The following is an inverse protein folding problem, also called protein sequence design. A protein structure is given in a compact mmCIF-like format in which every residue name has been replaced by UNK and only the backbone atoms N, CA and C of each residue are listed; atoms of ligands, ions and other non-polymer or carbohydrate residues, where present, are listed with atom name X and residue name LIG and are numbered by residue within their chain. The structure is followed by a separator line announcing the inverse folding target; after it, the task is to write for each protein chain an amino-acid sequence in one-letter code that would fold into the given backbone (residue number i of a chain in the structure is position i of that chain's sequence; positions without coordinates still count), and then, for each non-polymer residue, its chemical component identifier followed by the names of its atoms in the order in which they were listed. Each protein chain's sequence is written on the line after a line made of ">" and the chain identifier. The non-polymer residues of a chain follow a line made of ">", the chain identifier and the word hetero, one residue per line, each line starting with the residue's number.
data_IF_521021547362
#
_entry.id   IF_521021547362
#
_cell.length_a   1.000
_cell.length_b   1.000
_cell.length_c   1.000
_cell.angle_alpha   90.00
_cell.angle_beta   90.00
_cell.angle_gamma   90.00
#
_symmetry.space_group_name_H-M   'P 1'
#
loop_
_entity.id
_entity.type
_entity.pdbx_description
1 polymer ?
#
# COMPACT_ATOMS: atom_id res chain seq x y z
N UNK A 1 20.82 -24.60 -10.06
CA UNK A 1 19.97 -24.93 -9.67
C UNK A 1 19.23 -23.47 -10.04
N UNK A 2 18.23 -23.25 -10.45
CA UNK A 2 17.82 -22.08 -10.91
C UNK A 2 17.01 -21.49 -9.97
N UNK A 3 17.55 -20.28 -9.52
CA UNK A 3 17.38 -19.34 -8.09
C UNK A 3 15.63 -18.52 -8.77
N UNK A 4 14.80 -19.70 -7.65
CA UNK A 4 13.39 -19.77 -7.29
C UNK A 4 13.55 -18.07 -6.87
N UNK A 5 13.01 -17.52 -8.14
CA UNK A 5 12.31 -15.92 -8.16
C UNK A 5 11.04 -15.62 -7.03
N UNK A 6 11.23 -14.89 -5.99
CA UNK A 6 10.13 -14.65 -5.98
C UNK A 6 8.79 -13.34 -6.37
N UNK A 7 7.44 -14.09 -6.74
CA UNK A 7 6.60 -13.38 -7.55
C UNK A 7 5.53 -12.82 -6.46
N UNK A 8 5.13 -11.53 -6.98
CA UNK A 8 4.05 -10.71 -6.51
C UNK A 8 3.53 -9.89 -7.36
N UNK A 9 2.36 -9.85 -7.13
CA UNK A 9 1.23 -8.98 -7.86
C UNK A 9 0.24 -8.04 -7.19
N UNK A 10 0.50 -7.05 -7.88
CA UNK A 10 0.14 -5.78 -7.69
C UNK A 10 -0.92 -5.72 -8.46
N UNK A 11 -2.10 -4.51 -7.62
CA UNK A 11 -3.56 -4.62 -7.66
C UNK A 11 -3.79 -3.49 -7.46
N UNK A 12 -3.51 -2.57 -8.83
CA UNK A 12 -3.36 -0.76 -8.07
C UNK A 12 -3.93 0.20 -9.40
N UNK A 13 -3.61 1.34 -8.93
CA UNK A 13 -3.83 2.30 -9.85
C UNK A 13 -2.74 2.40 -10.88
N UNK A 14 -2.42 3.08 -12.33
CA UNK A 14 -1.49 3.18 -12.86
C UNK A 14 -1.22 5.08 -12.52
N UNK A 15 -0.02 5.32 -12.61
CA UNK A 15 0.34 6.31 -12.43
C UNK A 15 1.13 6.90 -13.48
N UNK A 16 0.72 8.18 -14.46
CA UNK A 16 1.31 8.28 -15.54
C UNK A 16 2.87 8.92 -15.20
N UNK A 17 3.01 9.80 -14.10
CA UNK A 17 4.42 9.54 -13.69
C UNK A 17 5.40 9.20 -13.08
N UNK A 18 4.82 7.74 -13.13
CA UNK A 18 6.01 7.20 -12.40
C UNK A 18 6.11 6.73 -11.13
N UNK A 19 5.61 7.75 -10.25
CA UNK A 19 6.36 7.99 -8.98
C UNK A 19 5.52 6.87 -7.95
N UNK A 20 4.29 6.78 -8.08
CA UNK A 20 3.88 5.92 -7.42
C UNK A 20 2.56 4.84 -8.14
N UNK A 21 1.67 3.86 -7.48
CA UNK A 21 0.36 3.26 -8.23
C UNK A 21 1.62 1.61 -8.37
N UNK A 22 1.24 1.02 -9.95
CA UNK A 22 1.55 0.07 -10.01
C UNK A 22 3.16 0.39 -10.65
N UNK A 23 3.37 1.39 -11.33
CA UNK A 23 4.82 1.93 -11.56
C UNK A 23 5.56 1.64 -10.27
N UNK A 24 5.48 2.51 -9.48
CA UNK A 24 6.62 2.22 -8.08
C UNK A 24 6.48 0.87 -7.51
N UNK A 25 5.09 0.39 -7.60
CA UNK A 25 5.68 -1.55 -6.83
C UNK A 25 6.23 -2.27 -8.14
N UNK A 26 6.16 -1.62 -9.01
CA UNK A 26 7.33 -2.79 -10.45
C UNK A 26 8.47 -2.56 -9.82
N UNK A 27 9.05 -0.94 -9.78
CA UNK A 27 10.74 -0.72 -9.60
C UNK A 27 10.97 -1.02 -7.99
N UNK A 28 10.27 -0.76 -7.32
CA UNK A 28 10.21 -1.83 -5.87
C UNK A 28 10.41 -3.06 -5.92
N UNK A 29 10.19 -3.87 -6.86
CA UNK A 29 9.90 -5.05 -6.98
C UNK A 29 11.36 -5.64 -7.49
N UNK A 30 11.56 -4.74 -8.49
CA UNK A 30 12.86 -4.94 -9.57
C UNK A 30 14.30 -4.70 -8.86
N UNK A 31 14.34 -3.83 -8.22
CA UNK A 31 15.11 -3.30 -6.77
C UNK A 31 15.42 -4.46 -6.03
N UNK A 32 14.45 -4.78 -5.24
CA UNK A 32 14.18 -5.80 -3.91
C UNK A 32 14.63 -7.37 -4.88
N UNK A 33 14.64 -8.03 -6.33
CA UNK A 33 14.55 -8.41 -6.99
C UNK A 33 13.83 -10.25 -6.93
N UNK A 34 12.55 -9.22 -6.62
CA UNK A 34 11.37 -10.15 -6.88
C UNK A 34 10.71 -9.51 -8.68
N UNK A 35 9.99 -10.68 -9.10
CA UNK A 35 9.22 -10.47 -10.18
C UNK A 35 7.81 -9.85 -9.99
N UNK A 36 7.40 -9.24 -10.74
CA UNK A 36 6.26 -8.35 -10.22
C UNK A 36 5.28 -8.11 -11.50
N UNK A 37 3.59 -8.94 -11.14
CA UNK A 37 2.99 -9.33 -12.07
C UNK A 37 2.22 -7.99 -11.35
N UNK A 38 0.85 -7.32 -13.02
CA UNK A 38 0.23 -6.67 -12.09
C UNK A 38 -1.08 -6.10 -12.75
N UNK A 39 -2.23 -5.68 -12.20
CA UNK A 39 -3.53 -5.46 -12.67
C UNK A 39 -3.66 -4.03 -12.36
N UNK A 40 -4.55 -3.48 -13.60
CA UNK A 40 -4.66 -2.22 -13.08
C UNK A 40 -6.40 -1.87 -12.95
N UNK A 41 -6.22 -1.05 -11.78
CA UNK A 41 -7.29 -0.93 -11.40
C UNK A 41 -8.05 0.46 -11.89
N UNK A 42 -7.24 1.36 -12.38
CA UNK A 42 -7.95 2.95 -12.72
C UNK A 42 -6.12 3.19 -13.26
N UNK A 43 -6.27 3.95 -14.57
CA UNK A 43 -5.62 4.92 -14.91
C UNK A 43 -5.43 6.35 -14.61
N UNK A 44 -4.19 7.38 -14.09
CA UNK A 44 -4.36 8.69 -13.79
C UNK A 44 -3.78 9.34 -14.48
N UNK A 45 -4.30 10.47 -14.58
CA UNK A 45 -3.61 12.06 -15.62
C UNK A 45 -3.07 13.01 -14.38
N UNK A 46 -2.16 12.73 -13.92
CA UNK A 46 -1.61 13.50 -12.91
C UNK A 46 0.09 14.24 -13.31
N UNK A 47 -0.11 15.50 -12.80
CA UNK A 47 1.70 15.64 -12.28
C UNK A 47 2.03 16.05 -11.19
N UNK A 48 3.13 16.60 -10.47
CA UNK A 48 3.44 17.58 -9.50
C UNK A 48 2.64 18.34 -8.72
N UNK A 49 1.82 19.10 -9.86
CA UNK A 49 1.01 20.39 -8.84
C UNK A 49 -0.46 19.82 -9.32
N UNK A 50 -1.07 18.79 -10.21
CA UNK A 50 -2.64 18.84 -10.52
C UNK A 50 -2.52 17.05 -10.36
N UNK A 51 -4.05 16.75 -9.94
CA UNK A 51 -4.60 15.16 -10.31
C UNK A 51 -5.68 16.12 -11.28
N UNK A 52 -5.70 15.92 -12.67
CA UNK A 52 -6.66 15.94 -13.39
C UNK A 52 -7.69 15.07 -13.47
N UNK A 53 -7.08 13.63 -14.06
CA UNK A 53 -8.43 12.72 -14.50
C UNK A 53 -8.18 11.29 -13.58
N UNK A 54 -8.93 10.73 -13.69
CA UNK A 54 -8.97 9.20 -13.15
C UNK A 54 -9.97 8.55 -13.97
N UNK A 55 -9.74 7.23 -14.68
CA UNK A 55 -10.32 6.08 -15.62
C UNK A 55 -10.85 4.97 -14.93
N UNK A 56 -11.46 4.60 -14.60
CA UNK A 56 -11.56 3.23 -13.91
C UNK A 56 -11.46 2.04 -15.06
N UNK A 57 -10.55 1.26 -14.55
CA UNK A 57 -10.90 -0.45 -15.68
C UNK A 57 -12.10 -0.73 -15.67
N UNK A 58 -12.73 -1.07 -16.64
CA UNK A 58 -13.80 -1.81 -16.93
C UNK A 58 -13.72 -3.18 -15.71
N UNK A 59 -14.64 -3.57 -15.12
CA UNK A 59 -14.29 -5.11 -13.95
C UNK A 59 -14.06 -6.31 -15.36
N UNK A 60 -14.52 -6.18 -16.24
CA UNK A 60 -14.43 -7.36 -17.38
C UNK A 60 -12.82 -7.87 -17.80
N UNK A 61 -12.24 -5.92 -18.25
CA UNK A 61 -10.91 -6.47 -18.25
C UNK A 61 -9.91 -6.97 -16.95
N UNK A 62 -10.08 -6.08 -15.86
CA UNK A 62 -9.72 -6.38 -14.63
C UNK A 62 -9.82 -7.89 -13.97
N UNK A 63 -11.13 -8.56 -14.46
CA UNK A 63 -11.34 -10.10 -14.64
C UNK A 63 -10.20 -10.49 -15.40
N UNK A 64 -10.01 -10.35 -16.77
CA UNK A 64 -9.01 -11.00 -17.48
C UNK A 64 -7.37 -10.96 -17.50
N UNK A 65 -7.09 -9.56 -16.73
CA UNK A 65 -5.64 -9.51 -16.18
C UNK A 65 -5.55 -10.44 -14.79
N UNK A 66 -6.95 -10.72 -13.87
CA UNK A 66 -6.64 -11.45 -12.92
C UNK A 66 -6.52 -12.86 -13.05
N UNK A 67 -7.26 -13.03 -14.03
CA UNK A 67 -7.32 -14.44 -14.49
C UNK A 67 -5.86 -14.59 -15.10
N UNK A 68 -5.82 -13.79 -15.74
CA UNK A 68 -4.28 -14.40 -16.58
C UNK A 68 -2.99 -14.57 -15.58
N UNK A 69 -2.62 -13.79 -14.60
CA UNK A 69 -1.72 -14.02 -14.09
C UNK A 69 -1.97 -15.23 -13.23
N UNK A 70 -3.03 -15.18 -12.90
CA UNK A 70 -3.45 -16.31 -11.50
C UNK A 70 -3.22 -18.39 -12.05
N UNK A 71 -3.88 -18.16 -13.33
CA UNK A 71 -3.24 -19.26 -14.27
C UNK A 71 -2.01 -19.91 -14.60
N UNK A 72 -1.20 -18.73 -14.51
CA UNK A 72 0.17 -19.25 -15.28
C UNK A 72 1.11 -19.23 -14.06
N UNK A 73 0.64 -17.90 -12.81
CA UNK A 73 1.66 -18.02 -11.94
C UNK A 73 1.65 -18.53 -10.60
N UNK A 74 2.93 -19.05 -10.04
CA UNK A 74 2.84 -18.93 -8.64
C UNK A 74 2.76 -17.48 -7.68
N UNK A 75 2.14 -17.22 -7.19
CA UNK A 75 2.29 -16.20 -6.55
C UNK A 75 2.16 -15.88 -5.55
N UNK A 76 3.50 -15.05 -4.69
CA UNK A 76 4.16 -15.27 -3.09
C UNK A 76 3.60 -14.31 -2.43
N UNK A 77 3.01 -13.27 -3.20
CA UNK A 77 2.61 -12.30 -2.25
C UNK A 77 1.62 -11.15 -2.83
N UNK A 78 0.69 -10.51 -2.38
CA UNK A 78 -0.40 -9.92 -3.15
C UNK A 78 -0.24 -8.21 -2.26
N UNK A 79 0.13 -6.97 -3.30
CA UNK A 79 -0.33 -5.83 -2.86
C UNK A 79 -1.67 -5.50 -3.38
N UNK A 80 -2.39 -4.81 -2.52
CA UNK A 80 -3.75 -3.76 -3.05
C UNK A 80 -3.49 -2.59 -2.94
N UNK A 81 -3.24 -1.84 -3.83
CA UNK A 81 -3.18 -0.22 -3.59
C UNK A 81 -4.54 0.74 -4.08
N UNK A 82 -4.59 1.34 -4.84
CA UNK A 82 -5.66 2.24 -5.54
C UNK A 82 -6.83 1.54 -5.53
N UNK A 83 -7.98 1.15 -5.06
CA UNK A 83 -9.58 0.78 -5.45
C UNK A 83 -10.31 1.86 -4.95
N UNK A 84 -11.23 2.23 -5.75
CA UNK A 84 -11.90 2.93 -5.42
C UNK A 84 -13.66 3.36 -5.71
N UNK A 85 -14.11 2.03 -5.89
CA UNK A 85 -15.36 1.48 -5.56
C UNK A 85 -15.38 -0.21 -5.64
N UNK A 86 -16.94 -0.19 -4.97
CA UNK A 86 -17.43 -1.52 -4.62
C UNK A 86 -17.16 -2.81 -5.29
N UNK A 87 -17.51 -2.36 -6.82
CA UNK A 87 -18.03 -3.44 -8.13
C UNK A 87 -16.43 -4.14 -7.96
N UNK A 88 -15.50 -3.43 -8.07
CA UNK A 88 -14.01 -3.32 -8.50
C UNK A 88 -13.24 -4.12 -6.99
N UNK A 89 -13.85 -3.57 -5.98
CA UNK A 89 -13.51 -4.47 -4.47
C UNK A 89 -14.18 -5.76 -4.69
N UNK A 90 -15.02 -6.29 -5.14
CA UNK A 90 -16.05 -6.95 -5.10
C UNK A 90 -15.42 -8.26 -5.88
N UNK A 91 -14.74 -8.04 -7.06
CA UNK A 91 -13.56 -8.45 -8.40
C UNK A 91 -12.56 -9.45 -7.32
N UNK A 92 -11.84 -7.77 -6.82
CA UNK A 92 -10.46 -8.30 -6.26
C UNK A 92 -10.55 -9.37 -5.13
N UNK A 93 -11.38 -9.54 -4.17
CA UNK A 93 -11.88 -10.22 -3.07
C UNK A 93 -12.32 -11.71 -3.28
N UNK A 94 -13.21 -11.89 -4.70
CA UNK A 94 -13.70 -12.76 -5.41
C UNK A 94 -12.48 -13.70 -5.55
N UNK A 95 -11.22 -13.12 -6.18
CA UNK A 95 -10.18 -13.79 -6.90
C UNK A 95 -8.94 -13.99 -5.15
N UNK A 96 -9.33 -13.19 -4.51
CA UNK A 96 -8.24 -13.51 -3.43
C UNK A 96 -8.86 -14.22 -2.09
N UNK A 97 -10.26 -14.93 -2.33
CA UNK A 97 -10.49 -15.03 -0.96
C UNK A 97 -9.96 -16.75 -0.72
N UNK A 98 -9.54 -17.35 -1.63
CA UNK A 98 -8.98 -18.51 -1.72
C UNK A 98 -7.74 -18.66 -1.04
N UNK A 99 -6.60 -17.54 -0.83
CA UNK A 99 -5.39 -17.28 -0.89
C UNK A 99 -4.83 -16.78 0.77
N UNK A 100 -5.42 -17.97 1.54
CA UNK A 100 -5.36 -18.03 2.66
C UNK A 100 -3.78 -17.79 3.25
N UNK A 101 -2.57 -18.61 2.80
CA UNK A 101 -1.43 -18.60 2.68
C UNK A 101 -0.70 -17.53 1.86
N UNK A 102 -0.76 -16.70 1.01
CA UNK A 102 -0.34 -15.91 0.82
C UNK A 102 -0.21 -14.36 1.01
N UNK A 103 0.59 -14.28 1.87
CA UNK A 103 0.46 -12.34 2.67
C UNK A 103 -0.17 -11.50 1.57
N UNK A 104 -1.27 -11.07 1.71
CA UNK A 104 -1.94 -9.76 1.18
C UNK A 104 -1.79 -8.55 2.55
N UNK A 105 -1.08 -7.41 1.72
CA UNK A 105 -1.12 -6.40 1.78
C UNK A 105 -1.69 -5.59 0.89
N UNK A 106 -2.67 -4.51 2.08
CA UNK A 106 -3.16 -4.00 1.44
C UNK A 106 -3.00 -1.91 1.68
N UNK A 107 -2.71 -1.15 0.79
CA UNK A 107 -2.42 0.14 1.28
C UNK A 107 -3.48 1.19 0.78
N UNK A 108 -4.43 1.46 2.09
CA UNK A 108 -5.29 1.81 1.64
C UNK A 108 -5.50 3.73 1.52
N UNK A 109 -5.57 3.58 0.35
CA UNK A 109 -4.79 4.88 -0.50
C UNK A 109 -6.52 5.75 -0.13
N UNK A 110 -6.37 7.09 0.45
CA UNK A 110 -7.76 7.37 0.79
C UNK A 110 -7.65 9.06 -0.55
N UNK A 111 -6.68 9.60 -0.59
CA UNK A 111 -6.46 10.62 -1.49
C UNK A 111 -4.90 10.58 -1.91
N UNK A 112 -4.89 11.35 -3.03
CA UNK A 112 -3.63 11.43 -4.27
C UNK A 112 -2.54 12.20 -3.04
N UNK A 113 -1.47 12.03 -3.68
CA UNK A 113 -0.39 13.34 -2.85
C UNK A 113 -0.79 15.00 -3.23
N UNK A 114 -2.14 15.32 -3.91
CA UNK A 114 -2.10 16.65 -3.98
C UNK A 114 -3.46 16.73 -3.51
N UNK A 115 -4.01 15.89 -2.60
CA UNK A 115 -5.48 15.80 -1.83
C UNK A 115 -6.11 15.42 -2.44
N UNK A 116 -6.35 15.20 -3.75
CA UNK A 116 -7.76 14.66 -4.13
C UNK A 116 -8.15 13.65 -3.52
N UNK A 117 -9.59 13.46 -3.08
CA UNK A 117 -9.71 12.16 -2.60
C UNK A 117 -10.41 11.29 -3.86
N UNK A 118 -10.17 10.03 -3.77
CA UNK A 118 -10.34 9.23 -4.62
C UNK A 118 -12.07 8.35 -4.77
N UNK A 119 -12.69 8.37 -3.16
CA UNK A 119 -13.96 7.96 -3.41
C UNK A 119 -14.58 9.03 -2.03
N UNK A 120 -15.77 9.06 -1.71
CA UNK A 120 -16.55 9.37 -0.29
C UNK A 120 -16.20 8.20 0.66
N UNK A 121 -16.17 8.74 2.18
CA UNK A 121 -15.72 8.07 2.97
C UNK A 121 -16.84 6.94 3.39
N UNK A 122 -18.00 7.15 2.62
CA UNK A 122 -18.77 6.02 3.05
C UNK A 122 -18.38 4.71 2.38
N UNK A 123 -18.25 5.13 0.68
CA UNK A 123 -17.92 3.98 0.29
C UNK A 123 -16.44 3.72 0.26
N UNK A 124 -15.65 4.48 0.66
CA UNK A 124 -14.04 4.01 1.25
C UNK A 124 -14.28 3.00 2.14
N UNK A 125 -15.17 3.06 3.51
CA UNK A 125 -15.14 2.12 4.63
C UNK A 125 -15.86 0.76 4.35
N UNK A 126 -16.91 0.58 3.07
CA UNK A 126 -17.26 -0.15 2.32
C UNK A 126 -16.66 -0.85 1.57
N UNK A 127 -15.46 -0.68 0.74
CA UNK A 127 -14.23 -0.99 0.20
C UNK A 127 -13.77 -1.90 1.38
N UNK A 128 -13.22 -1.60 2.19
CA UNK A 128 -12.51 -1.84 2.95
C UNK A 128 -13.08 -3.20 3.85
N UNK A 129 -14.31 -2.99 4.41
CA UNK A 129 -15.12 -3.99 4.97
C UNK A 129 -15.09 -5.25 4.43
N UNK A 130 -15.24 -4.97 2.71
CA UNK A 130 -15.20 -5.88 1.58
C UNK A 130 -13.86 -6.88 2.05
N UNK A 131 -12.85 -6.06 1.69
CA UNK A 131 -11.48 -6.22 2.08
C UNK A 131 -10.78 -7.07 3.40
N UNK A 132 -11.77 -6.80 4.27
CA UNK A 132 -11.06 -7.20 5.88
C UNK A 132 -11.60 -8.44 5.85
N UNK A 133 -12.41 -9.20 5.57
CA UNK A 133 -13.10 -10.81 4.91
C UNK A 133 -11.85 -11.58 4.32
N UNK A 134 -10.66 -11.15 3.29
CA UNK A 134 -9.39 -11.35 3.54
C UNK A 134 -8.31 -11.35 4.62
N UNK A 135 -8.69 -11.07 5.97
CA UNK A 135 -7.61 -10.74 6.72
C UNK A 135 -6.30 -10.39 6.51
N UNK A 136 -6.30 -9.46 5.42
CA UNK A 136 -5.09 -8.30 5.36
C UNK A 136 -3.97 -7.99 6.07
N UNK A 137 -3.04 -7.51 6.01
CA UNK A 137 -1.87 -6.61 6.79
C UNK A 137 -2.47 -5.18 6.32
N UNK A 138 -3.14 -4.35 6.94
CA UNK A 138 -3.17 -2.59 6.61
C UNK A 138 -2.21 -1.79 6.63
N UNK A 139 -1.49 -0.73 6.24
CA UNK A 139 -0.87 0.08 5.82
C UNK A 139 -1.42 0.94 6.42
N UNK A 140 -1.87 2.02 7.28
CA UNK A 140 -2.70 3.54 7.02
C UNK A 140 -1.68 4.40 7.46
N UNK A 141 -1.36 5.17 7.01
CA UNK A 141 -0.96 6.71 7.46
C UNK A 141 -2.38 6.61 8.75
N UNK A 142 -2.08 7.86 9.59
CA UNK A 142 -3.08 8.31 10.52
C UNK A 142 -4.05 9.40 10.16
N UNK A 143 -4.39 9.73 8.88
CA UNK A 143 -5.37 9.88 8.07
C UNK A 143 -6.33 9.26 7.68
N UNK A 144 -5.71 7.83 7.06
CA UNK A 144 -6.15 6.89 6.77
C UNK A 144 -7.09 5.92 7.65
N UNK A 145 -5.94 6.02 8.47
CA UNK A 145 -6.54 5.26 9.93
C UNK A 145 -8.08 5.99 10.60
N UNK A 146 -7.87 7.04 10.79
CA UNK A 146 -9.06 8.12 10.64
C UNK A 146 -10.22 7.72 9.61
N UNK A 147 -9.67 7.75 8.74
CA UNK A 147 -11.07 7.41 7.45
C UNK A 147 -11.51 5.93 7.83
N UNK A 148 -10.61 5.20 7.88
CA UNK A 148 -10.80 3.91 8.47
C UNK A 148 -12.18 3.55 9.46
N UNK A 149 -11.68 4.37 10.84
CA UNK A 149 -12.71 4.65 11.75
C UNK A 149 -13.97 5.29 11.74
N UNK A 150 -13.50 6.45 11.22
CA UNK A 150 -14.97 7.38 10.56
C UNK A 150 -15.05 8.35 11.96
N UNK A 151 -14.07 8.43 12.48
CA UNK A 151 -13.85 9.35 14.12
C UNK A 151 -12.52 9.88 13.87
N UNK A 152 -12.30 11.19 14.67
CA UNK A 152 -11.07 11.67 14.26
C UNK A 152 -10.23 10.75 15.66
N UNK A 153 -8.66 11.10 14.89
CA UNK A 153 -7.66 10.09 16.12
C UNK A 153 -6.77 11.04 15.94
N UNK A 154 -6.89 12.38 16.07
CA UNK A 154 -5.48 13.18 16.81
C UNK A 154 -5.52 13.00 17.74
N UNK A 155 -5.92 13.34 18.83
CA UNK A 155 -5.88 13.23 20.16
C UNK A 155 -5.86 11.51 20.64
N UNK A 156 -5.81 10.82 20.03
CA UNK A 156 -6.11 9.71 20.65
C UNK A 156 -5.00 8.44 21.08
N UNK A 157 -4.43 8.08 21.97
CA UNK A 157 -3.22 7.07 22.53
C UNK A 157 -3.32 6.03 21.10
N UNK A 158 -2.39 5.88 20.42
CA UNK A 158 -1.60 4.98 19.63
C UNK A 158 -2.76 3.03 20.02
N UNK A 159 -2.57 3.11 20.85
CA UNK A 159 -2.98 1.34 21.45
C UNK A 159 -4.82 1.73 20.91
N UNK A 160 -5.52 2.66 21.28
CA UNK A 160 -6.73 2.95 21.15
C UNK A 160 -7.31 3.15 19.88
N UNK A 161 -6.15 3.81 18.97
CA UNK A 161 -6.46 3.62 17.53
C UNK A 161 -6.15 2.44 17.16
N UNK A 162 -5.28 1.47 17.60
CA UNK A 162 -5.67 0.24 17.16
C UNK A 162 -6.56 -0.73 17.67
N UNK A 163 -6.82 -0.44 19.26
CA UNK A 163 -8.07 -1.39 19.32
C UNK A 163 -9.81 -1.06 18.87
N UNK A 164 -9.68 0.27 18.09
CA UNK A 164 -10.69 0.61 17.11
C UNK A 164 -10.99 0.03 15.69
N UNK A 165 -9.57 0.08 14.90
CA UNK A 165 -9.07 -0.69 14.35
C UNK A 165 -9.43 -2.18 13.98
N UNK A 166 -9.25 -2.63 14.89
CA UNK A 166 -8.98 -4.30 15.53
C UNK A 166 -11.01 -4.39 15.65
N UNK A 167 -11.10 -3.76 16.25
CA UNK A 167 -12.79 -3.97 16.70
C UNK A 167 -13.73 -3.92 15.08
N UNK A 168 -12.97 -2.90 14.05
CA UNK A 168 -14.02 -2.72 13.18
C UNK A 168 -13.37 -3.72 11.81
N UNK A 169 -12.46 -4.12 12.27
CA UNK A 169 -11.88 -5.12 10.73
C UNK A 169 -11.40 -6.26 10.84
N UNK A 170 -10.99 -6.29 12.37
CA UNK A 170 -10.17 -7.98 12.38
C UNK A 170 -9.21 -8.20 11.72
N UNK A 171 -8.25 -6.83 11.45
CA UNK A 171 -7.42 -7.29 10.53
C UNK A 171 -5.85 -6.72 11.14
N UNK A 172 -4.63 -6.96 10.96
CA UNK A 172 -3.59 -6.69 10.83
C UNK A 172 -3.62 -5.18 10.46
N UNK A 173 -2.76 -4.40 11.56
CA UNK A 173 -2.02 -2.90 10.87
C UNK A 173 -0.87 -2.82 11.07
N UNK A 174 -0.25 -1.83 10.32
CA UNK A 174 0.90 -1.01 10.73
C UNK A 174 0.46 0.31 10.13
N UNK A 175 0.56 1.12 11.29
CA UNK A 175 0.23 2.49 11.11
C UNK A 175 1.65 3.45 10.60
N UNK A 176 1.64 4.24 9.61
CA UNK A 176 2.80 5.03 9.18
C UNK A 176 2.77 6.16 10.07
N UNK A 177 3.84 6.25 10.52
CA UNK A 177 4.11 7.60 10.72
C UNK A 177 5.07 8.82 9.82
N UNK A 178 4.52 8.56 8.64
CA UNK A 178 5.46 9.24 7.40
C UNK A 178 5.15 10.92 7.48
N UNK A 179 4.42 10.84 7.96
CA UNK A 179 3.13 12.17 7.66
C UNK A 179 3.06 13.04 8.84
N UNK A 180 4.00 12.43 9.83
CA UNK A 180 4.47 13.13 11.10
C UNK A 180 4.89 14.85 11.08
N UNK A 181 4.56 15.88 11.96
CA UNK A 181 5.64 16.79 12.09
C UNK A 181 6.91 16.47 12.64
N UNK A 182 7.20 15.55 13.22
CA UNK A 182 8.39 14.87 14.03
C UNK A 182 9.21 14.52 12.90
N UNK A 183 10.87 15.19 13.45
CA UNK A 183 11.69 14.96 13.33
C UNK A 183 12.22 13.05 12.95
N UNK A 184 11.04 12.29 13.69
CA UNK A 184 11.09 11.22 13.60
C UNK A 184 10.00 10.16 12.72
N UNK A 185 10.04 9.47 11.65
CA UNK A 185 9.20 8.77 11.68
C UNK A 185 9.11 7.59 12.27
N UNK A 186 7.45 7.50 12.94
CA UNK A 186 7.46 6.14 13.59
C UNK A 186 6.48 5.74 13.34
N UNK A 187 6.96 4.34 12.51
CA UNK A 187 5.67 2.85 12.43
C UNK A 187 5.43 2.03 13.51
N UNK A 188 4.03 1.78 13.65
CA UNK A 188 3.60 1.27 14.74
C UNK A 188 3.02 -0.42 13.98
N UNK A 189 3.24 -1.34 15.19
CA UNK A 189 3.08 -2.46 14.77
C UNK A 189 2.05 -3.34 15.86
N UNK A 190 1.66 -4.35 15.34
CA UNK A 190 0.68 -4.76 17.01
C UNK A 190 0.87 -6.11 17.05
N UNK A 191 2.27 -6.68 17.60
CA UNK A 191 2.66 -8.39 17.53
C UNK A 191 1.49 -9.43 18.84
N UNK A 192 1.04 -9.56 19.14
CA UNK A 192 0.28 -10.34 20.02
C UNK A 192 0.34 -9.62 21.32
N UNK A 193 -0.90 -7.98 20.77
CA UNK A 193 -1.39 -7.61 21.85
C UNK A 193 -0.27 -6.37 22.46
N UNK A 194 0.60 -6.35 22.21
CA UNK A 194 1.52 -5.55 22.02
C UNK A 194 2.13 -4.70 20.90
N UNK A 195 2.28 -3.42 21.48
CA UNK A 195 2.36 -2.34 20.37
C UNK A 195 4.30 -2.36 20.24
N UNK A 196 4.50 -2.07 19.03
CA UNK A 196 5.96 -2.33 18.71
C UNK A 196 6.00 -1.36 18.08
N UNK A 197 7.03 -0.19 18.54
CA UNK A 197 7.61 1.19 17.18
C UNK A 197 8.57 0.80 16.71
N UNK A 198 8.52 1.16 15.46
CA UNK A 198 10.21 1.08 14.37
C UNK A 198 10.21 2.96 14.11
N UNK A 199 11.33 3.02 14.48
CA UNK A 199 11.55 4.89 14.72
C UNK A 199 12.51 4.99 13.45
N UNK A 200 12.58 5.83 12.66
CA UNK A 200 13.85 6.40 11.83
C UNK A 200 13.78 7.71 11.63
N UNK A 201 15.02 8.81 11.60
CA UNK A 201 15.09 10.00 11.59
C UNK A 201 13.94 10.39 10.26
N UNK A 202 13.86 11.38 10.04
CA UNK A 202 12.73 11.71 8.52
C UNK A 202 13.87 12.37 8.06
N UNK A 203 13.99 12.51 6.84
CA UNK A 203 14.81 13.15 5.54
C UNK A 203 14.29 14.04 5.09
N UNK A 204 15.11 14.82 5.00
CA UNK A 204 14.29 16.35 4.26
C UNK A 204 14.14 16.11 2.82
N UNK A 205 13.44 15.85 2.06
CA UNK A 205 13.06 15.72 0.55
C UNK A 205 12.26 15.98 -0.08
N UNK A 206 12.48 16.49 -1.12
CA UNK A 206 11.35 17.05 -1.77
C UNK A 206 10.47 15.92 -3.05
N UNK A 207 11.31 14.54 -2.93
CA UNK A 207 10.80 13.48 -3.57
C UNK A 207 10.39 12.46 -2.54
N UNK A 208 8.89 12.76 -2.32
CA UNK A 208 8.26 11.51 -1.31
C UNK A 208 7.03 11.03 -1.97
N UNK A 209 6.88 11.47 -3.37
CA UNK A 209 5.75 11.22 -4.41
C UNK A 209 5.52 9.47 -4.06
N UNK A 210 4.84 8.58 -3.54
CA UNK A 210 4.77 7.25 -3.59
C UNK A 210 5.05 6.52 -2.62
N UNK A 211 5.58 6.84 -1.88
CA UNK A 211 6.08 6.55 -0.33
C UNK A 211 5.38 5.49 0.17
N UNK A 212 4.53 5.36 0.11
CA UNK A 212 3.31 4.75 0.71
C UNK A 212 3.45 3.45 -0.02
N UNK A 213 2.90 3.89 -1.13
CA UNK A 213 3.37 2.31 -2.69
C UNK A 213 4.27 1.63 -2.07
N UNK A 214 5.90 2.51 -2.14
CA UNK A 214 7.09 1.64 -1.98
C UNK A 214 7.03 0.91 -1.30
N UNK A 215 6.49 1.65 0.43
CA UNK A 215 6.61 0.85 1.73
C UNK A 215 5.48 -0.61 1.69
N UNK A 216 4.20 -0.27 1.00
CA UNK A 216 3.58 -1.70 1.11
C UNK A 216 3.87 -2.44 -0.57
N UNK A 217 4.74 -2.36 -0.97
CA UNK A 217 5.31 -2.98 -1.94
C UNK A 217 6.36 -3.77 -1.23
N UNK A 218 7.59 -3.06 -0.72
CA UNK A 218 8.46 -3.75 0.14
C UNK A 218 8.17 -4.73 0.92
N UNK A 219 7.06 -4.38 2.22
CA UNK A 219 7.00 -4.88 2.73
C UNK A 219 6.14 -6.51 2.53
N UNK A 220 5.15 -6.18 1.50
CA UNK A 220 4.81 -7.47 0.54
C UNK A 220 5.79 -8.87 -0.15
N UNK A 221 7.00 -7.93 0.01
CA UNK A 221 8.08 -8.20 -0.86
C UNK A 221 8.87 -9.60 -0.50
N UNK A 222 9.14 -8.73 1.25
CA UNK A 222 9.92 -9.33 2.22
C UNK A 222 8.99 -10.44 3.26
N UNK A 223 7.57 -10.00 3.52
CA UNK A 223 6.57 -10.96 3.87
C UNK A 223 6.30 -12.34 2.44
N UNK A 224 6.62 -12.03 1.13
CA UNK A 224 6.66 -13.22 0.66
C UNK A 224 8.07 -14.10 0.31
N UNK A 225 9.42 -13.11 1.04
CA UNK A 225 10.38 -14.20 1.00
C UNK A 225 10.55 -14.96 2.25
N UNK A 226 9.35 -14.65 3.15
CA UNK A 226 9.42 -15.31 4.52
C UNK A 226 9.81 -15.01 5.63
N UNK A 227 10.16 -13.57 5.72
CA UNK A 227 10.41 -13.00 7.25
C UNK A 227 9.45 -12.58 7.45
N UNK A 228 9.10 -12.57 9.11
CA UNK A 228 8.15 -12.00 9.58
C UNK A 228 8.00 -10.50 9.70
N UNK A 229 6.73 -10.20 10.17
CA UNK A 229 6.26 -8.80 10.21
C UNK A 229 7.23 -8.10 10.71
N UNK A 230 7.56 -8.20 11.23
CA UNK A 230 8.67 -6.98 12.47
C UNK A 230 9.85 -6.53 11.69
N UNK A 231 10.36 -7.96 11.19
CA UNK A 231 11.79 -8.10 9.95
C UNK A 231 11.53 -7.32 8.89
N UNK A 232 10.02 -7.74 8.37
CA UNK A 232 9.37 -6.93 6.77
C UNK A 232 8.80 -5.69 7.38
N UNK A 233 9.02 -5.23 8.13
CA UNK A 233 8.30 -3.47 8.62
C UNK A 233 9.74 -2.91 8.85
N UNK A 234 10.55 -3.66 9.60
CA UNK A 234 12.14 -2.54 9.88
C UNK A 234 12.63 -2.67 8.58
N UNK A 235 12.92 -3.90 7.37
CA UNK A 235 13.16 -3.92 6.41
C UNK A 235 12.96 -2.90 5.40
N UNK A 236 11.65 -3.11 5.26
CA UNK A 236 10.73 -2.01 4.36
C UNK A 236 11.48 -0.33 5.25
N UNK A 237 11.52 -0.44 6.07
CA UNK A 237 11.28 1.28 6.85
C UNK A 237 13.26 1.75 6.16
N UNK A 238 14.07 0.75 6.42
CA UNK A 238 15.31 0.61 6.05
C UNK A 238 15.80 0.83 4.53
N UNK A 239 14.63 0.13 3.28
CA UNK A 239 14.73 0.40 2.17
C UNK A 239 13.97 2.41 2.32
N UNK A 240 12.87 2.24 2.20
CA UNK A 240 12.52 3.84 1.75
C UNK A 240 13.22 4.68 2.06
N UNK A 241 14.28 4.98 3.93
CA UNK A 241 15.01 6.05 3.95
C UNK A 241 16.24 5.78 2.93
N UNK A 242 16.80 4.47 2.50
CA UNK A 242 17.52 4.61 1.17
C UNK A 242 17.54 5.68 0.10
N UNK A 243 16.11 4.68 -0.61
CA UNK A 243 15.29 5.47 -1.48
C UNK A 243 15.05 7.10 -1.44
N UNK A 244 14.99 6.90 -0.54
CA UNK A 244 14.82 9.31 0.02
C UNK A 244 16.15 9.44 -0.39
N UNK A 245 17.20 8.88 0.34
CA UNK A 245 18.31 9.59 0.15
C UNK A 245 19.12 9.08 -1.80
N UNK A 246 18.93 8.12 -2.55
CA UNK A 246 19.53 7.98 -3.50
C UNK A 246 18.37 8.99 -4.67
N UNK A 247 17.01 9.10 -4.09
CA UNK A 247 15.86 9.66 -5.34
C UNK A 247 16.43 11.22 -5.99
N UNK A 248 15.90 11.15 -7.52
CA UNK A 248 16.53 11.64 -8.25
C UNK A 248 15.77 13.21 -8.18
N UNK A 249 16.49 14.21 -7.89
CA UNK A 249 16.18 15.82 -7.63
C UNK A 249 15.51 16.50 -9.05
N UNK A 250 14.08 16.54 -9.37
CA UNK A 250 13.64 16.69 -10.38
C UNK A 250 13.12 18.34 -10.19
N UNK A 251 13.18 18.76 -10.54
CA UNK A 251 12.48 20.59 -10.69
C UNK A 251 10.83 20.22 -10.75
N UNK A 252 10.41 19.74 -9.67
CA UNK A 252 9.38 19.61 -9.97
C UNK A 252 8.50 19.75 -8.00
N UNK A 253 7.39 19.62 -7.85
CA UNK A 253 6.94 20.09 -6.49
C UNK A 253 6.85 18.76 -5.78
N UNK A 254 6.81 17.61 -6.13
CA UNK A 254 7.13 16.70 -5.41
C UNK A 254 7.69 15.89 -6.84
N UNK A 255 8.87 14.85 -6.17
CA UNK A 255 9.78 14.26 -6.75
C UNK A 255 9.20 12.44 -6.63
N UNK A 256 9.52 11.72 -7.23
CA UNK A 256 8.92 10.16 -7.55
C UNK A 256 10.34 9.61 -6.70
N UNK A 257 10.08 8.46 -5.70
CA UNK A 257 10.61 8.10 -4.67
C UNK A 257 11.82 6.83 -5.33
N UNK A 258 11.23 6.29 -6.41
CA UNK A 258 12.60 5.33 -7.32
C UNK A 258 11.86 5.79 -8.66
#
# INVERSE_FOLDING_TARGET
>A
MVKKHTTILTIAGSDNTSGAGIQADIKTSYILGAYCLSAVTTVTSQNSKKFARLYNIPNHILKAQLKASFEEYKIDGVKVGLVNNISTAKVIYNFLKNFEKTPIVIDPILKSTNGKKFCDLIQYQKIHKIFSKLKPIYTPNLDEAEALIGNSVKKIKIEKIYQLLKKKYNCQFIITGGDSVSDYCIDYVDIEGKIHAVNSKKKNSQSTHGSGCVFSSSLTIFLAKGHTLIESLKKSKKFINQQIESSPILNVRYGPLI
#
